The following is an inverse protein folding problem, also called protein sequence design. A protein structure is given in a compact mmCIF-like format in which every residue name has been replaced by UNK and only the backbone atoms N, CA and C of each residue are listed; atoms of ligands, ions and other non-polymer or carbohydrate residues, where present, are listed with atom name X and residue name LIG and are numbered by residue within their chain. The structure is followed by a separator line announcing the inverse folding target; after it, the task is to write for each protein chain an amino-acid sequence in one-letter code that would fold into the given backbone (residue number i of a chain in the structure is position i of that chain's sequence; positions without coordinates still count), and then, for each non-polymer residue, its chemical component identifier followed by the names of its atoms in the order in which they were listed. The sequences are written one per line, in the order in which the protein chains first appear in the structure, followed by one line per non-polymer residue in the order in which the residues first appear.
data_IF_003260840711
#
_entry.id   IF_003260840711
#
_cell.length_a   1.000
_cell.length_b   1.000
_cell.length_c   1.000
_cell.angle_alpha   90.00
_cell.angle_beta   90.00
_cell.angle_gamma   90.00
#
_symmetry.space_group_name_H-M   'P 1'
#
loop_
_entity.id
_entity.type
_entity.pdbx_description
1 polymer ?
#
# COMPACT_ATOMS: atom_id res chain seq x y z
N UNK A 1 -19.18 -17.70 11.54
CA UNK A 1 -19.55 -16.92 10.65
C UNK A 1 -19.09 -17.24 9.14
N UNK A 2 -20.26 -17.88 8.10
CA UNK A 2 -19.96 -18.55 7.31
C UNK A 2 -19.85 -17.63 5.59
N UNK A 3 -20.01 -16.21 5.56
CA UNK A 3 -20.42 -14.87 5.64
C UNK A 3 -20.29 -13.64 5.64
N UNK A 4 -19.12 -12.55 5.28
CA UNK A 4 -19.43 -11.59 5.16
C UNK A 4 -19.59 -10.55 3.96
N UNK A 5 -20.39 -8.94 4.29
CA UNK A 5 -20.38 -8.12 3.54
C UNK A 5 -19.44 -7.17 4.04
N UNK A 6 -18.46 -6.95 2.99
CA UNK A 6 -17.57 -5.49 3.19
C UNK A 6 -18.48 -4.63 2.46
N UNK A 7 -18.72 -3.34 3.44
CA UNK A 7 -18.85 -1.95 2.30
C UNK A 7 -17.56 -1.24 2.48
N UNK A 8 -17.51 -0.66 0.96
CA UNK A 8 -16.77 -0.06 0.32
C UNK A 8 -15.31 -0.23 1.24
N UNK A 9 -14.94 -1.36 0.53
CA UNK A 9 -13.63 -1.65 0.83
C UNK A 9 -12.36 -0.95 -0.45
N UNK A 10 -11.39 -0.90 0.74
CA UNK A 10 -10.41 0.68 0.29
C UNK A 10 -9.06 -0.11 0.15
N UNK A 11 -8.34 -0.20 -0.80
CA UNK A 11 -6.85 -0.20 -0.97
C UNK A 11 -5.90 0.80 -1.05
N UNK A 12 -5.52 0.89 0.38
CA UNK A 12 -4.51 2.54 0.47
C UNK A 12 -3.07 2.52 -0.39
N UNK A 13 -2.56 1.67 -0.83
CA UNK A 13 -1.33 1.45 -1.34
C UNK A 13 -0.94 0.27 -2.64
N UNK A 14 -1.31 0.81 -3.52
CA UNK A 14 -1.46 0.13 -4.80
C UNK A 14 -0.82 0.76 -5.87
N UNK A 15 -0.32 -0.44 -6.95
CA UNK A 15 0.73 -0.08 -7.94
C UNK A 15 -0.06 -1.23 -8.60
N UNK A 16 -0.72 -0.21 -10.06
CA UNK A 16 -1.03 -0.64 -10.94
C UNK A 16 -0.42 -1.13 -12.33
N UNK A 17 1.03 -0.33 -12.25
CA UNK A 17 1.66 -0.27 -13.44
C UNK A 17 1.44 0.43 -14.71
N UNK A 18 1.55 0.17 -16.16
CA UNK A 18 0.65 1.03 -17.39
C UNK A 18 0.75 0.12 -18.25
N UNK A 19 0.43 0.20 -19.65
CA UNK A 19 -0.01 -0.59 -20.47
C UNK A 19 -0.52 -1.84 -20.11
N UNK A 20 -0.11 -2.92 -21.23
CA UNK A 20 -0.65 -4.36 -20.47
C UNK A 20 -0.68 -4.93 -19.27
N UNK A 21 0.38 -4.47 -18.85
CA UNK A 21 0.39 -4.63 -17.48
C UNK A 21 -0.98 -4.08 -16.67
N UNK A 22 -1.54 -2.42 -16.64
CA UNK A 22 -2.35 -2.37 -16.60
C UNK A 22 -3.32 -2.83 -16.37
N UNK A 23 -3.41 -3.25 -17.72
CA UNK A 23 -4.93 -3.67 -18.35
C UNK A 23 -4.86 -4.80 -17.71
N UNK A 24 -3.91 -5.77 -17.02
CA UNK A 24 -4.26 -7.37 -16.77
C UNK A 24 -4.27 -6.98 -15.09
N UNK A 25 -3.86 -6.22 -14.11
CA UNK A 25 -4.18 -6.15 -13.06
C UNK A 25 -5.06 -5.12 -12.50
N UNK A 26 -5.33 -4.28 -13.13
CA UNK A 26 -6.56 -2.84 -12.51
C UNK A 26 -8.33 -3.55 -12.18
N UNK A 27 -8.42 -4.36 -13.42
CA UNK A 27 -9.55 -5.47 -12.82
C UNK A 27 -9.73 -6.09 -11.95
N UNK A 28 -8.48 -6.61 -11.48
CA UNK A 28 -8.86 -7.46 -10.38
C UNK A 28 -8.65 -6.82 -9.14
N UNK A 29 -7.98 -5.90 -9.01
CA UNK A 29 -8.37 -4.48 -7.43
C UNK A 29 -9.80 -3.86 -7.76
N UNK A 30 -9.83 -4.22 -8.70
CA UNK A 30 -11.73 -2.88 -8.95
C UNK A 30 -12.42 -4.07 -8.84
N UNK A 31 -12.19 -5.40 -9.11
CA UNK A 31 -13.41 -6.25 -8.83
C UNK A 31 -13.36 -6.54 -6.93
N UNK A 32 -12.38 -5.92 -6.45
CA UNK A 32 -12.24 -6.50 -5.25
C UNK A 32 -12.33 -5.00 -4.05
N UNK A 33 -12.09 -4.14 -4.14
CA UNK A 33 -12.25 -2.60 -3.80
C UNK A 33 -13.06 -1.58 -4.72
N UNK A 34 -13.46 -0.63 -3.69
CA UNK A 34 -14.20 0.20 -3.81
C UNK A 34 -13.47 1.22 -4.60
N UNK A 35 -12.09 1.51 -4.18
CA UNK A 35 -11.16 2.76 -4.32
C UNK A 35 -9.82 1.87 -3.70
N UNK A 36 -8.84 2.72 -5.04
CA UNK A 36 -7.65 2.70 -4.22
C UNK A 36 -6.35 3.74 -4.51
N UNK A 37 -5.37 4.04 -2.87
CA UNK A 37 -4.26 5.15 -3.37
C UNK A 37 -3.51 4.40 -4.35
N UNK A 38 -3.65 5.04 -5.94
CA UNK A 38 -2.53 4.78 -7.10
C UNK A 38 -0.98 5.35 -6.66
N UNK A 39 0.07 4.64 -6.50
CA UNK A 39 1.23 4.88 -6.94
C UNK A 39 1.56 5.39 -7.53
N UNK A 40 2.75 6.46 -7.28
CA UNK A 40 3.36 7.41 -8.82
C UNK A 40 4.22 6.98 -9.27
N UNK A 41 4.94 5.77 -9.30
CA UNK A 41 6.54 5.42 -8.99
C UNK A 41 6.42 4.40 -10.89
N UNK A 42 6.00 5.22 -11.94
CA UNK A 42 5.63 4.72 -13.17
C UNK A 42 7.34 5.03 -13.76
N UNK A 43 7.47 4.41 -15.17
CA UNK A 43 8.95 5.65 -16.11
C UNK A 43 8.20 6.22 -17.13
N UNK A 44 8.67 7.47 -17.07
CA UNK A 44 8.86 8.16 -15.98
C UNK A 44 7.55 8.30 -15.26
N UNK A 45 7.98 8.93 -13.55
CA UNK A 45 7.23 9.28 -12.98
C UNK A 45 6.03 9.85 -12.89
N UNK A 46 5.33 9.72 -12.29
CA UNK A 46 3.58 10.94 -12.30
C UNK A 46 4.15 11.72 -11.49
N UNK A 47 4.95 12.58 -11.91
CA UNK A 47 5.30 13.96 -11.25
C UNK A 47 4.84 15.19 -11.68
N UNK A 48 3.63 15.60 -12.49
CA UNK A 48 3.32 16.54 -12.80
C UNK A 48 1.36 16.48 -12.74
N UNK A 49 0.78 17.38 -12.99
CA UNK A 49 -0.78 17.34 -12.93
C UNK A 49 -1.36 16.74 -14.60
N UNK A 50 -0.53 17.14 -15.28
CA UNK A 50 -0.80 16.49 -16.82
C UNK A 50 -0.52 14.86 -16.73
N UNK A 51 0.46 14.95 -15.79
CA UNK A 51 0.77 13.22 -15.91
C UNK A 51 -0.35 12.46 -14.92
N UNK A 52 -0.86 12.93 -14.15
CA UNK A 52 -1.94 12.71 -13.11
C UNK A 52 -2.88 12.17 -13.41
N UNK A 53 -3.82 13.39 -14.72
CA UNK A 53 -4.70 13.20 -15.26
C UNK A 53 -5.16 11.67 -16.54
N UNK A 54 -3.78 12.00 -17.00
CA UNK A 54 -3.61 11.21 -18.11
C UNK A 54 -3.67 9.37 -17.66
N UNK A 55 -3.08 9.33 -16.38
CA UNK A 55 -2.75 8.34 -15.88
C UNK A 55 -4.48 7.80 -15.59
N UNK A 56 -5.30 8.66 -14.73
CA UNK A 56 -6.13 8.91 -14.10
C UNK A 56 -7.10 7.98 -15.28
N UNK A 57 -7.28 8.74 -16.65
CA UNK A 57 -7.72 8.03 -17.19
C UNK A 57 -7.61 6.60 -18.45
N UNK A 58 -6.45 5.99 -18.08
CA UNK A 58 -6.17 4.85 -18.77
C UNK A 58 -6.11 3.99 -17.61
N UNK A 59 -6.32 3.87 -16.36
CA UNK A 59 -6.81 3.33 -15.23
C UNK A 59 -8.38 3.21 -15.15
N UNK A 60 -9.40 4.80 -15.60
CA UNK A 60 -10.38 4.62 -15.23
C UNK A 60 -11.22 3.51 -16.43
N UNK A 61 -10.68 3.48 -17.85
CA UNK A 61 -10.53 2.74 -18.68
C UNK A 61 -10.19 1.26 -18.72
N UNK A 62 -9.19 0.82 -17.95
CA UNK A 62 -9.07 -0.40 -17.78
C UNK A 62 -10.09 -0.99 -16.46
N UNK A 63 -10.57 -0.02 -16.04
CA UNK A 63 -11.44 -0.80 -14.33
C UNK A 63 -12.82 -0.59 -14.72
N UNK A 64 -13.16 0.15 -16.40
CA UNK A 64 -14.53 0.28 -16.87
C UNK A 64 -15.50 -0.18 -16.51
N UNK A 65 -15.43 -1.79 -16.35
CA UNK A 65 -16.42 -2.92 -15.90
C UNK A 65 -17.06 -2.89 -13.93
N UNK A 66 -16.01 -1.69 -13.35
CA UNK A 66 -16.09 -1.95 -12.05
C UNK A 66 -16.61 -0.56 -11.91
N UNK A 67 -17.48 -0.22 -10.54
CA UNK A 67 -17.39 0.95 -9.43
C UNK A 67 -16.15 1.03 -9.09
N UNK A 68 -15.07 1.89 -9.54
CA UNK A 68 -13.36 1.81 -8.72
C UNK A 68 -13.03 3.33 -8.98
N UNK A 69 -12.58 4.11 -7.62
CA UNK A 69 -12.48 5.48 -8.03
C UNK A 69 -10.63 5.40 -7.36
N UNK A 70 -9.63 5.92 -8.77
CA UNK A 70 -8.07 5.68 -8.39
C UNK A 70 -7.74 7.13 -7.61
N UNK A 71 -7.37 7.19 -6.41
CA UNK A 71 -6.93 8.03 -5.71
C UNK A 71 -5.58 8.16 -6.02
N UNK A 72 -5.50 9.22 -7.21
CA UNK A 72 -4.07 9.66 -7.57
C UNK A 72 -2.86 9.82 -6.55
N UNK A 73 -2.07 10.12 -6.65
CA UNK A 73 -0.41 10.39 -5.88
C UNK A 73 0.30 11.05 -6.99
N UNK A 74 1.06 12.04 -6.79
CA UNK A 74 2.14 12.68 -7.46
C UNK A 74 3.60 11.83 -6.48
N UNK A 75 4.17 11.40 -7.63
CA UNK A 75 5.90 11.59 -6.90
C UNK A 75 6.53 12.34 -6.93
N UNK A 76 7.14 12.65 -5.28
CA UNK A 76 7.49 13.48 -4.50
C UNK A 76 9.13 14.13 -5.60
N UNK A 77 8.59 15.08 -5.65
CA UNK A 77 9.97 16.40 -6.10
C UNK A 77 9.11 18.00 -5.41
N UNK A 78 10.75 18.49 -5.59
CA UNK A 78 10.72 20.12 -5.35
C UNK A 78 9.38 20.75 -6.46
N UNK A 79 8.26 21.44 -5.67
CA UNK A 79 7.06 21.61 -6.27
C UNK A 79 7.05 23.10 -6.18
N UNK A 80 6.53 23.80 -6.87
CA UNK A 80 6.30 25.35 -6.37
C UNK A 80 4.74 25.64 -6.09
N UNK A 81 4.11 26.51 -5.17
CA UNK A 81 3.29 26.38 -4.81
C UNK A 81 2.03 26.34 -5.88
N UNK A 82 1.89 26.93 -6.72
CA UNK A 82 1.54 26.88 -7.83
C UNK A 82 1.03 25.48 -8.25
N UNK A 83 2.04 24.82 -8.61
CA UNK A 83 1.70 23.53 -9.00
C UNK A 83 1.23 22.27 -7.91
N UNK A 84 1.67 23.07 -6.89
CA UNK A 84 0.67 21.87 -5.71
C UNK A 84 -0.69 22.30 -5.60
N UNK A 85 -1.01 23.46 -5.60
CA UNK A 85 -2.89 24.32 -5.40
C UNK A 85 -3.39 24.06 -6.71
N UNK A 86 -2.71 23.53 -7.64
CA UNK A 86 -3.44 22.73 -9.16
C UNK A 86 -3.66 21.48 -9.14
N UNK A 87 -2.62 21.23 -8.61
CA UNK A 87 -2.91 19.42 -8.56
C UNK A 87 -3.44 19.41 -7.53
N UNK A 88 -3.67 19.98 -6.26
CA UNK A 88 -4.57 19.66 -5.20
C UNK A 88 -5.85 18.96 -5.24
N UNK A 89 -6.83 19.05 -6.02
CA UNK A 89 -8.25 18.83 -6.13
C UNK A 89 -8.31 17.11 -6.87
N UNK A 90 -6.96 16.87 -7.57
CA UNK A 90 -7.06 15.96 -8.87
C UNK A 90 -5.75 14.33 -8.07
N UNK A 91 -5.07 14.99 -6.67
CA UNK A 91 -4.73 14.37 -6.18
C UNK A 91 -4.88 14.03 -4.55
N UNK A 92 -4.68 12.80 -3.70
CA UNK A 92 -4.92 12.17 -2.47
C UNK A 92 -3.85 12.89 -2.00
N UNK A 93 -2.63 13.19 -2.32
CA UNK A 93 -1.56 13.05 -1.24
C UNK A 93 0.11 12.89 -2.53
N UNK A 94 1.13 13.26 -2.02
CA UNK A 94 2.31 12.76 -2.79
C UNK A 94 3.55 11.70 -2.18
N UNK A 95 3.39 10.57 -3.00
CA UNK A 95 4.40 9.63 -2.01
C UNK A 95 5.84 10.21 -2.23
N UNK A 96 6.24 10.18 -1.27
CA UNK A 96 7.93 10.09 -0.88
C UNK A 96 8.81 9.26 -1.65
N UNK A 97 9.74 8.48 -2.06
CA UNK A 97 10.45 7.67 -2.32
C UNK A 97 11.73 8.37 -1.76
N UNK A 98 12.72 7.79 -0.67
CA UNK A 98 14.50 7.97 -0.66
C UNK A 98 14.98 7.03 -1.62
N UNK A 99 15.57 7.96 -2.31
CA UNK A 99 16.08 8.06 -3.64
C UNK A 99 16.95 6.36 -3.47
N UNK A 100 16.99 6.22 -4.34
CA UNK A 100 17.58 4.64 -4.65
C UNK A 100 16.96 3.29 -4.05
N UNK A 101 16.25 3.85 -2.64
CA UNK A 101 16.00 2.54 -1.43
C UNK A 101 14.68 1.18 -2.40
N UNK A 102 14.39 2.27 -3.19
CA UNK A 102 12.72 0.32 -3.99
C UNK A 102 12.34 0.87 -5.44
N UNK A 103 11.48 0.24 -5.84
CA UNK A 103 11.54 0.09 -7.47
C UNK A 103 11.40 1.30 -7.91
N UNK A 104 12.05 1.98 -9.16
CA UNK A 104 11.14 3.09 -9.63
C UNK A 104 12.13 4.57 -9.15
N UNK A 105 12.84 4.28 -7.86
CA UNK A 105 12.86 5.59 -6.87
C UNK A 105 14.00 6.54 -7.18
N UNK A 106 14.87 5.88 -8.43
CA UNK A 106 15.84 6.67 -9.12
C UNK A 106 15.13 8.34 -9.57
N UNK A 107 16.07 9.31 -8.91
CA UNK A 107 15.54 10.42 -8.52
C UNK A 107 14.74 10.98 -7.28
N UNK A 108 14.56 10.11 -6.21
CA UNK A 108 13.95 10.13 -4.74
C UNK A 108 14.69 11.35 -4.04
N UNK A 109 14.55 11.84 -2.82
CA UNK A 109 14.51 12.25 -1.78
C UNK A 109 15.70 11.89 -1.26
N UNK A 110 17.41 12.66 -1.21
CA UNK A 110 18.47 12.27 -0.88
C UNK A 110 18.32 12.30 0.70
N UNK A 111 17.79 13.94 1.30
CA UNK A 111 17.86 14.03 2.57
C UNK A 111 16.75 15.04 2.82
N UNK A 112 15.78 14.63 3.72
CA UNK A 112 14.77 15.01 4.54
C UNK A 112 14.72 16.59 4.32
N UNK A 113 15.94 17.20 4.64
CA UNK A 113 15.90 18.77 4.87
C UNK A 113 15.89 19.77 3.44
N UNK A 114 16.30 18.73 2.38
CA UNK A 114 16.18 19.32 1.04
C UNK A 114 14.38 19.13 0.52
N UNK A 115 13.90 18.87 0.77
CA UNK A 115 12.26 18.29 1.08
C UNK A 115 11.34 19.10 1.87
N UNK A 116 11.83 19.83 2.47
CA UNK A 116 11.16 20.46 3.89
C UNK A 116 10.21 21.86 2.95
N UNK A 117 11.01 22.54 2.20
CA UNK A 117 9.93 23.56 1.59
C UNK A 117 8.67 23.22 0.68
N UNK A 118 8.66 22.24 0.09
CA UNK A 118 7.58 21.58 -0.69
C UNK A 118 6.51 20.89 0.59
N UNK A 119 7.30 20.19 2.00
CA UNK A 119 6.59 19.64 2.62
C UNK A 119 6.03 20.67 3.68
N UNK A 120 6.32 22.09 3.40
CA UNK A 120 5.29 23.22 3.89
C UNK A 120 4.38 23.39 3.37
N UNK A 121 5.05 23.68 2.22
CA UNK A 121 3.45 24.09 1.30
C UNK A 121 2.59 23.17 1.18
N UNK A 122 2.64 21.42 1.08
CA UNK A 122 2.06 20.35 1.39
C UNK A 122 1.05 20.54 2.89
N UNK A 123 1.85 20.97 3.43
CA UNK A 123 1.05 21.26 5.08
C UNK A 123 -0.05 22.61 5.65
N UNK A 124 0.20 23.30 4.68
CA UNK A 124 -0.34 24.76 4.21
C UNK A 124 -1.49 24.38 3.15
N UNK A 125 -1.04 23.77 2.35
CA UNK A 125 -2.26 23.32 1.62
C UNK A 125 -3.13 22.03 1.80
N UNK A 126 -2.69 21.38 3.09
CA UNK A 126 -3.80 20.02 3.73
C UNK A 126 -3.54 18.90 2.74
N UNK A 127 -2.41 18.59 1.75
CA UNK A 127 -1.79 17.50 0.56
C UNK A 127 -1.26 16.83 1.96
N UNK A 128 -1.69 15.42 1.84
CA UNK A 128 -0.98 14.18 2.71
C UNK A 128 0.39 14.06 2.16
N UNK A 129 1.28 13.58 2.88
CA UNK A 129 2.78 13.01 2.75
C UNK A 129 2.83 11.67 3.01
N UNK A 130 2.28 10.74 1.76
CA UNK A 130 2.93 9.66 1.98
C UNK A 130 3.90 9.31 2.22
N UNK A 131 4.80 8.12 3.15
CA UNK A 131 6.35 7.86 2.59
C UNK A 131 6.56 6.50 2.88
N UNK A 132 7.81 6.24 1.90
CA UNK A 132 8.74 4.76 1.67
C UNK A 132 9.67 5.08 2.87
N UNK A 133 9.21 4.66 3.77
CA UNK A 133 9.97 4.92 5.15
C UNK A 133 11.10 3.63 5.58
N UNK A 134 12.05 4.42 4.22
CA UNK A 134 13.55 2.98 4.80
C UNK A 134 14.50 4.04 4.43
N UNK A 135 15.74 3.79 5.28
CA UNK A 135 16.82 4.36 4.77
C UNK A 135 18.05 3.74 3.93
N UNK A 136 19.39 3.96 3.75
CA UNK A 136 20.37 3.04 2.88
C UNK A 136 21.12 2.05 3.64
N UNK A 137 20.89 2.17 4.73
CA UNK A 137 21.73 1.31 6.16
C UNK A 137 21.12 -0.25 5.77
N UNK A 138 21.64 -0.84 6.45
CA UNK A 138 22.04 -2.63 6.38
C UNK A 138 19.90 -3.09 6.41
N UNK A 139 19.12 -3.89 5.57
CA UNK A 139 18.31 -3.93 5.04
C UNK A 139 17.15 -4.13 6.17
N UNK A 140 17.58 -4.69 7.46
CA UNK A 140 16.83 -4.63 8.28
C UNK A 140 16.98 -3.62 9.08
N UNK A 141 17.74 -2.58 9.61
CA UNK A 141 17.70 -1.58 9.99
C UNK A 141 16.88 -0.44 9.48
N UNK A 142 16.71 -0.57 8.49
CA UNK A 142 16.06 0.69 7.65
C UNK A 142 15.34 1.61 7.96
N UNK A 143 14.28 1.15 8.36
CA UNK A 143 12.36 0.91 8.31
C UNK A 143 12.57 1.91 10.15
N UNK A 144 13.13 1.17 10.86
CA UNK A 144 13.76 1.48 12.37
C UNK A 144 14.46 2.59 12.52
N UNK A 145 15.68 3.30 11.63
CA UNK A 145 16.51 4.14 11.40
C UNK A 145 16.06 5.37 11.10
N UNK A 146 14.67 4.87 10.02
CA UNK A 146 13.77 6.28 9.50
C UNK A 146 13.05 6.71 10.39
N UNK A 147 12.77 6.06 11.37
CA UNK A 147 11.56 6.22 12.59
C UNK A 147 12.13 7.68 12.80
N UNK A 148 13.57 8.11 13.15
CA UNK A 148 13.53 9.38 13.62
C UNK A 148 13.35 10.53 12.54
N UNK A 149 13.67 10.36 11.33
CA UNK A 149 12.97 11.17 10.04
C UNK A 149 11.80 11.61 10.83
N UNK A 150 10.32 10.37 10.58
CA UNK A 150 9.21 10.52 10.66
C UNK A 150 8.90 11.39 12.10
N UNK A 151 9.67 11.64 13.58
CA UNK A 151 9.59 12.06 14.77
C UNK A 151 10.12 13.39 13.73
N UNK A 152 11.41 13.81 13.36
CA UNK A 152 11.45 15.22 13.07
C UNK A 152 10.49 15.72 12.16
N UNK A 153 9.85 15.42 11.19
CA UNK A 153 8.63 15.66 10.49
C UNK A 153 7.56 15.95 11.40
N UNK A 154 6.78 15.31 12.20
CA UNK A 154 5.97 14.73 12.65
C UNK A 154 5.80 16.06 13.56
N UNK A 155 6.88 16.49 14.37
CA UNK A 155 7.28 17.77 15.11
C UNK A 155 7.70 18.57 14.29
N UNK A 156 7.73 19.34 13.80
CA UNK A 156 7.92 19.99 12.47
C UNK A 156 7.03 21.07 11.73
N UNK A 157 5.98 19.84 11.68
CA UNK A 157 5.07 20.24 10.60
C UNK A 157 3.79 19.33 11.33
N UNK A 158 3.54 19.63 12.75
CA UNK A 158 2.44 18.92 13.17
C UNK A 158 0.89 19.40 12.62
N UNK A 159 0.57 20.16 11.50
CA UNK A 159 -0.50 19.85 11.30
C UNK A 159 -1.05 18.67 9.67
N UNK A 160 0.11 18.55 8.92
CA UNK A 160 0.72 18.07 7.86
C UNK A 160 0.26 16.34 8.93
N UNK A 161 -1.05 15.87 7.23
CA UNK A 161 -0.87 14.47 7.71
C UNK A 161 0.18 13.93 6.97
N UNK A 162 0.87 13.06 7.80
CA UNK A 162 1.80 11.81 7.22
C UNK A 162 1.86 10.22 7.27
N UNK A 163 1.62 9.65 6.30
CA UNK A 163 1.06 8.18 6.36
C UNK A 163 2.69 7.42 5.79
N UNK A 164 3.45 6.41 6.93
CA UNK A 164 4.13 5.40 7.03
C UNK A 164 3.47 4.50 6.30
N UNK A 165 4.11 4.35 4.91
CA UNK A 165 3.47 3.66 4.26
C UNK A 165 4.18 1.63 4.35
N UNK A 166 3.20 0.84 4.45
CA UNK A 166 3.70 -0.61 4.74
C UNK A 166 5.01 -0.78 5.90
N UNK A 167 4.40 -0.29 6.37
CA UNK A 167 4.86 -0.53 8.12
C UNK A 167 5.02 -1.91 8.45
N UNK A 168 6.73 -2.41 8.64
CA UNK A 168 7.08 -3.69 8.40
C UNK A 168 8.19 -3.94 10.36
N UNK A 169 7.99 -2.89 11.01
CA UNK A 169 8.50 -3.19 12.33
C UNK A 169 7.74 -3.22 13.62
N UNK A 170 7.53 -3.53 14.51
CA UNK A 170 6.86 -2.82 15.84
C UNK A 170 6.85 -1.57 16.49
N UNK A 171 8.31 -1.34 15.89
CA UNK A 171 8.51 0.34 16.74
C UNK A 171 8.05 1.28 15.49
N UNK A 172 7.57 1.04 14.26
CA UNK A 172 6.79 1.95 13.83
C UNK A 172 5.41 1.65 14.03
N UNK A 173 5.12 0.51 14.42
CA UNK A 173 3.44 0.46 15.04
C UNK A 173 3.50 1.36 16.85
N UNK A 174 4.43 1.08 17.41
CA UNK A 174 4.27 2.02 18.50
C UNK A 174 4.80 3.16 18.47
N UNK A 175 5.29 4.10 16.70
CA UNK A 175 5.02 5.39 16.50
C UNK A 175 3.86 6.28 16.41
N UNK A 176 3.03 5.16 15.81
CA UNK A 176 1.14 5.93 15.78
C UNK A 176 0.53 6.58 17.14
N UNK A 177 1.01 6.25 17.91
CA UNK A 177 0.27 6.73 19.57
C UNK A 177 1.32 7.98 19.82
N UNK A 178 2.07 8.21 19.22
CA UNK A 178 3.10 8.91 19.63
C UNK A 178 2.63 10.18 19.22
N UNK A 179 2.25 10.89 18.10
CA UNK A 179 2.00 12.01 17.39
C UNK A 179 0.46 11.34 16.60
N UNK A 180 -0.44 12.82 16.93
CA UNK A 180 -1.62 12.66 16.07
C UNK A 180 -1.63 12.96 14.74
N UNK A 181 -0.76 13.30 13.91
CA UNK A 181 -0.35 13.46 13.04
C UNK A 181 -0.08 11.99 11.68
N UNK A 182 0.67 11.21 12.61
CA UNK A 182 1.22 10.03 11.61
C UNK A 182 -0.11 9.12 11.92
N UNK A 183 0.02 8.36 10.40
CA UNK A 183 -1.06 7.57 10.27
C UNK A 183 0.02 5.82 9.37
N UNK A 184 -0.55 5.08 9.45
CA UNK A 184 0.10 4.46 8.50
C UNK A 184 -0.69 3.22 7.74
N UNK A 185 -0.24 2.44 7.09
CA UNK A 185 -0.87 1.14 5.77
C UNK A 185 0.19 -0.12 6.43
N UNK A 186 -0.33 -0.81 6.42
CA UNK A 186 0.23 -2.78 6.75
C UNK A 186 -0.38 -3.46 5.51
N UNK A 187 0.58 -4.18 5.11
CA UNK A 187 0.40 -5.03 3.69
C UNK A 187 -0.55 -6.16 3.88
N UNK A 188 -0.83 -6.53 3.51
CA UNK A 188 -1.64 -8.62 3.64
C UNK A 188 -0.37 -9.66 4.08
N UNK A 189 0.62 -9.06 2.74
CA UNK A 189 1.79 -9.92 2.98
C UNK A 189 2.93 -10.10 4.29
N UNK A 190 3.19 -8.85 5.19
CA UNK A 190 3.29 -8.58 6.04
C UNK A 190 3.01 -8.83 7.28
N UNK A 191 1.62 -9.13 7.38
CA UNK A 191 0.64 -9.75 8.40
C UNK A 191 1.00 -11.17 8.64
N UNK A 192 1.53 -11.67 7.44
CA UNK A 192 1.64 -13.42 7.39
C UNK A 192 3.24 -13.94 7.40
N UNK A 193 4.19 -12.93 6.73
CA UNK A 193 5.15 -14.01 6.87
C UNK A 193 6.41 -13.27 7.49
N UNK A 194 7.74 -13.99 7.69
CA UNK A 194 8.77 -13.14 8.65
C UNK A 194 10.16 -13.12 7.31
N UNK A 195 10.89 -12.96 8.17
CA UNK A 195 12.13 -13.32 7.20
C UNK A 195 12.62 -14.69 6.70
N UNK A 196 11.69 -15.74 7.29
CA UNK A 196 12.16 -16.82 7.39
C UNK A 196 11.67 -17.90 6.46
N UNK A 197 10.34 -17.09 6.08
CA UNK A 197 9.39 -17.36 4.71
C UNK A 197 9.86 -16.78 3.61
N UNK A 198 11.09 -15.67 3.96
CA UNK A 198 11.78 -15.35 2.58
C UNK A 198 12.91 -16.12 2.03
N UNK A 199 13.53 -16.57 3.10
CA UNK A 199 15.13 -16.89 3.02
C UNK A 199 15.44 -17.71 4.50
N UNK A 200 14.87 -18.42 4.96
CA UNK A 200 15.01 -19.24 6.33
C UNK A 200 15.49 -20.63 5.28
N UNK A 201 14.85 -21.09 4.18
CA UNK A 201 14.94 -22.44 3.83
C UNK A 201 15.61 -21.66 1.95
N UNK A 202 14.96 -22.49 0.94
CA UNK A 202 15.25 -22.08 0.09
C UNK A 202 14.37 -20.17 -0.52
N UNK A 203 15.33 -19.87 -0.80
CA UNK A 203 14.77 -18.39 -1.15
C UNK A 203 13.79 -18.43 -2.35
N UNK A 204 13.18 -17.10 -1.63
CA UNK A 204 11.82 -17.06 -2.04
C UNK A 204 11.44 -15.95 -2.96
N UNK A 205 11.76 -15.95 -4.60
CA UNK A 205 11.70 -14.62 -4.71
C UNK A 205 10.18 -13.86 -4.83
N UNK A 206 9.05 -14.84 -4.55
CA UNK A 206 7.56 -14.20 -4.72
C UNK A 206 7.54 -14.24 -3.56
N UNK A 207 8.09 -14.14 -2.62
CA UNK A 207 7.81 -13.23 -1.51
C UNK A 207 8.76 -11.59 -0.70
N UNK A 208 9.73 -11.48 -1.50
CA UNK A 208 11.07 -10.46 -1.74
C UNK A 208 10.25 -9.25 -2.27
N UNK A 209 10.03 -8.24 -1.06
CA UNK A 209 9.48 -6.76 -0.62
C UNK A 209 10.37 -6.15 -0.19
N UNK A 210 9.76 -4.83 -0.60
CA UNK A 210 10.89 -3.65 0.23
C UNK A 210 9.36 -2.64 0.92
N UNK A 211 9.49 -2.33 2.14
CA UNK A 211 10.60 -2.94 3.20
C UNK A 211 10.60 -4.82 3.69
N UNK A 212 12.09 -5.20 3.18
CA UNK A 212 11.81 -6.66 3.67
C UNK A 212 10.92 -6.88 4.90
N UNK A 213 10.39 -8.42 4.71
CA UNK A 213 9.48 -8.99 6.26
C UNK A 213 10.46 -9.10 6.87
N UNK A 214 10.09 -8.73 8.35
CA UNK A 214 11.36 -8.62 9.82
C UNK A 214 10.95 -10.26 10.11
N UNK A 215 11.10 -9.78 11.80
CA UNK A 215 11.21 -10.58 12.69
C UNK A 215 9.96 -11.23 12.90
N UNK A 216 9.49 -12.54 13.65
CA UNK A 216 8.24 -12.93 14.22
C UNK A 216 7.51 -11.46 14.94
N UNK A 217 8.64 -11.23 16.22
CA UNK A 217 7.95 -10.49 16.83
C UNK A 217 7.37 -9.00 16.15
N UNK A 218 7.82 -8.62 14.99
CA UNK A 218 7.65 -7.27 13.99
C UNK A 218 6.46 -7.25 13.63
N UNK A 219 6.34 -9.25 12.81
CA UNK A 219 5.10 -9.84 12.67
C UNK A 219 3.81 -9.32 13.12
N UNK A 220 4.09 -10.21 14.44
CA UNK A 220 3.19 -10.08 15.87
C UNK A 220 2.95 -9.06 15.87
N UNK A 221 3.46 -8.14 16.25
CA UNK A 221 3.14 -6.68 16.71
C UNK A 221 2.25 -5.84 15.58
N UNK A 222 2.05 -6.05 13.96
CA UNK A 222 1.34 -5.35 12.80
C UNK A 222 0.31 -6.58 12.68
N UNK A 223 0.00 -7.69 13.00
CA UNK A 223 -0.75 -8.42 13.05
C UNK A 223 -1.75 -7.90 14.19
N UNK A 224 -1.55 -7.98 15.48
CA UNK A 224 -1.87 -7.65 16.47
C UNK A 224 -2.87 -5.73 16.50
N UNK A 225 -2.06 -4.71 16.23
CA UNK A 225 -2.49 -4.29 15.15
C UNK A 225 -3.20 -3.63 14.10
N UNK A 226 -3.44 -4.52 13.16
CA UNK A 226 -4.47 -5.01 12.04
C UNK A 226 -5.92 -5.44 13.06
N UNK A 227 -5.48 -6.78 13.37
CA UNK A 227 -6.79 -7.72 13.96
C UNK A 227 -8.10 -6.58 15.34
N UNK A 228 -7.19 -5.32 16.00
CA UNK A 228 -7.79 -4.22 16.58
C UNK A 228 -8.36 -3.51 15.87
N UNK A 229 -7.85 -3.14 14.73
CA UNK A 229 -8.43 -2.46 13.81
C UNK A 229 -8.04 -0.99 14.28
N UNK A 230 -6.43 -0.63 14.87
CA UNK A 230 -5.95 0.44 15.60
C UNK A 230 -6.56 1.72 14.24
N UNK A 231 -7.02 2.57 14.87
CA UNK A 231 -8.11 3.62 14.18
C UNK A 231 -7.12 4.03 13.24
N UNK A 232 -6.09 4.39 13.64
CA UNK A 232 -4.69 5.23 12.55
C UNK A 232 -4.25 4.42 11.99
N UNK A 233 -4.22 3.16 11.58
CA UNK A 233 -3.84 2.12 10.88
C UNK A 233 -4.81 1.49 9.45
N UNK A 234 -4.77 1.31 8.67
CA UNK A 234 -5.54 1.43 7.30
C UNK A 234 -4.44 0.01 6.52
N UNK A 235 -5.60 -0.78 5.78
CA UNK A 235 -5.30 -1.44 5.20
C UNK A 235 -4.22 -1.13 3.99
N UNK A 236 -3.29 -1.05 3.41
CA UNK A 236 -2.81 -0.99 2.49
C UNK A 236 -1.77 -2.04 1.62
N UNK A 237 -2.02 -2.68 0.08
CA UNK A 237 -1.33 -3.81 -0.06
C UNK A 237 -0.48 -4.03 -0.71
N UNK A 238 -0.14 -2.84 -1.28
CA UNK A 238 1.59 -2.69 -1.56
C UNK A 238 1.51 -3.91 -2.68
N UNK A 239 0.54 -4.33 -3.67
CA UNK A 239 0.47 -4.61 -4.48
C UNK A 239 1.16 -4.69 -5.43
N UNK A 240 2.57 -5.20 -5.61
CA UNK A 240 3.00 -4.31 -6.61
C UNK A 240 3.46 -6.02 -7.69
N UNK A 241 2.98 -5.66 -8.78
CA UNK A 241 3.32 -6.68 -10.04
C UNK A 241 4.37 -6.34 -10.71
N UNK A 242 4.74 -8.10 -11.25
CA UNK A 242 6.38 -7.87 -11.87
C UNK A 242 6.03 -9.18 -12.86
N UNK A 243 6.01 -8.99 -13.69
CA UNK A 243 6.29 -10.12 -14.42
C UNK A 243 7.34 -11.39 -14.03
N UNK A 244 7.22 -12.20 -14.37
CA UNK A 244 7.44 -13.37 -13.91
C UNK A 244 8.76 -13.50 -14.42
N UNK A 245 10.01 -13.35 -14.71
CA UNK A 245 11.04 -12.98 -15.58
C UNK A 245 11.42 -12.26 -14.32
N UNK A 246 11.20 -11.41 -13.99
CA UNK A 246 11.81 -10.51 -13.20
C UNK A 246 11.64 -10.85 -11.68
N UNK A 247 10.77 -11.74 -11.53
CA UNK A 247 10.72 -12.67 -9.91
C UNK A 247 12.08 -13.80 -9.92
N UNK A 248 11.73 -14.45 -11.15
CA UNK A 248 12.73 -15.63 -11.63
C UNK A 248 13.78 -15.46 -11.86
N UNK A 249 14.60 -14.21 -11.10
CA UNK A 249 16.17 -14.05 -12.33
C UNK A 249 16.92 -13.98 -11.11
N UNK A 250 18.19 -13.90 -11.45
CA UNK A 250 19.49 -13.51 -10.19
C UNK A 250 19.10 -12.11 -10.03
N UNK A 251 18.32 -11.17 -10.04
CA UNK A 251 18.50 -9.52 -9.67
C UNK A 251 16.97 -9.49 -8.84
N UNK A 252 16.21 -10.32 -9.07
CA UNK A 252 14.76 -9.93 -8.51
C UNK A 252 14.06 -8.76 -8.15
N UNK A 253 12.91 -8.69 -8.86
CA UNK A 253 12.35 -7.07 -8.39
C UNK A 253 11.41 -7.65 -7.37
N UNK A 254 11.62 -6.66 -6.27
CA UNK A 254 11.06 -6.66 -4.91
C UNK A 254 9.64 -6.42 -5.44
N UNK A 255 8.57 -7.16 -4.61
CA UNK A 255 7.05 -6.68 -4.92
C UNK A 255 6.59 -8.03 -5.03
N UNK A 256 5.28 -8.16 -4.22
CA UNK A 256 4.34 -9.40 -3.86
C UNK A 256 3.23 -8.86 -4.93
N UNK A 257 2.50 -9.65 -5.58
CA UNK A 257 1.24 -9.58 -6.26
C UNK A 257 0.25 -10.20 -5.01
N UNK A 258 -0.90 -9.13 -4.85
CA UNK A 258 -1.70 -9.97 -3.72
C UNK A 258 -2.83 -9.37 -4.00
N UNK A 259 -3.12 -8.24 -4.62
CA UNK A 259 -4.67 -7.49 -5.03
C UNK A 259 -5.84 -8.46 -5.43
N UNK A 260 -6.00 -9.67 -6.34
CA UNK A 260 -6.76 -10.41 -5.91
C UNK A 260 -7.06 -11.59 -5.26
N UNK A 261 -6.35 -11.07 -4.27
CA UNK A 261 -6.20 -12.66 -3.27
C UNK A 261 -6.33 -11.93 -1.50
N UNK A 262 -6.57 -10.84 -1.49
CA UNK A 262 -6.31 -9.58 -0.54
C UNK A 262 -7.50 -9.98 0.67
N UNK A 263 -8.99 -9.45 0.11
CA UNK A 263 -9.56 -9.91 1.02
C UNK A 263 -10.04 -11.16 1.30
N UNK A 264 -10.05 -11.77 0.57
CA UNK A 264 -10.22 -13.77 1.18
C UNK A 264 -9.37 -13.74 1.96
N UNK A 265 -8.06 -13.62 1.82
CA UNK A 265 -6.56 -14.05 2.37
C UNK A 265 -7.16 -13.07 4.03
N UNK A 266 -7.53 -11.95 4.22
CA UNK A 266 -7.59 -11.27 5.05
C UNK A 266 -9.14 -11.37 5.98
N UNK A 267 -10.00 -11.98 5.26
CA UNK A 267 -11.17 -12.89 6.14
C UNK A 267 -10.67 -14.23 6.64
N UNK A 268 -10.08 -14.54 5.68
CA UNK A 268 -9.66 -15.96 6.63
C UNK A 268 -8.58 -15.48 7.94
N UNK A 269 -7.77 -14.66 8.11
CA UNK A 269 -7.09 -14.04 8.94
C UNK A 269 -7.31 -13.70 10.13
N UNK A 270 -8.70 -12.96 10.08
CA UNK A 270 -9.22 -11.92 10.69
C UNK A 270 -10.55 -13.11 11.64
N UNK A 271 -11.20 -14.29 10.57
CA UNK A 271 -11.57 -15.17 11.26
C UNK A 271 -11.27 -16.11 12.35
N UNK A 272 -10.09 -16.94 11.66
CA UNK A 272 -9.08 -17.66 12.80
C UNK A 272 -8.56 -16.81 13.82
N UNK A 273 -8.37 -15.51 13.82
CA UNK A 273 -8.21 -15.08 15.03
C UNK A 273 -9.61 -14.62 16.26
N UNK A 274 -10.76 -14.68 15.82
CA UNK A 274 -11.74 -14.28 16.10
C UNK A 274 -12.20 -12.65 15.84
N UNK A 275 -11.46 -12.10 15.33
CA UNK A 275 -12.01 -10.58 14.91
C UNK A 275 -12.50 -10.13 13.55
N UNK A 276 -13.57 -10.84 12.99
CA UNK A 276 -14.37 -10.78 11.36
C UNK A 276 -14.69 -9.44 11.35
N UNK A 277 -14.94 -9.19 12.76
CA UNK A 277 -16.33 -7.89 13.00
C UNK A 277 -14.88 -6.56 12.60
N UNK A 278 -13.96 -6.59 13.10
CA UNK A 278 -13.29 -5.54 13.00
C UNK A 278 -12.99 -5.38 11.42
N UNK A 279 -12.39 -6.18 10.84
CA UNK A 279 -12.36 -6.31 9.24
C UNK A 279 -13.02 -5.17 8.02
N UNK A 280 -13.65 -4.71 8.55
CA UNK A 280 -14.51 -3.69 7.93
C UNK A 280 -14.31 -1.95 8.36
N UNK A 281 -13.56 -2.03 9.30
CA UNK A 281 -12.76 -0.84 10.00
C UNK A 281 -11.65 -0.78 9.48
N UNK A 282 -11.15 -1.86 9.37
CA UNK A 282 -9.47 -2.16 8.84
C UNK A 282 -9.43 -1.75 7.33
N UNK A 283 -10.08 -2.61 6.52
CA UNK A 283 -10.14 -2.53 5.10
C UNK A 283 -11.13 -1.00 4.84
N UNK A 284 -11.82 -0.47 5.39
CA UNK A 284 -12.51 1.22 5.02
C UNK A 284 -12.43 2.00 6.20
N UNK A 285 -13.52 2.33 6.91
CA UNK A 285 -13.21 2.62 8.11
C UNK A 285 -12.05 3.75 8.87
N UNK A 286 -11.29 3.38 8.55
CA UNK A 286 -9.81 3.79 9.09
C UNK A 286 -9.72 4.71 8.15
N UNK A 287 -9.50 3.98 6.53
CA UNK A 287 -9.05 4.87 5.62
C UNK A 287 -10.22 6.47 5.28
N UNK A 288 -11.61 5.71 5.57
CA UNK A 288 -12.33 6.82 4.96
C UNK A 288 -11.86 7.80 6.18
N UNK A 289 -12.19 7.50 7.78
CA UNK A 289 -11.92 8.63 8.51
C UNK A 289 -10.66 9.60 8.91
N UNK A 290 -9.51 8.83 8.40
CA UNK A 290 -8.19 8.83 8.12
C UNK A 290 -8.07 10.28 6.93
N UNK A 291 -7.90 9.65 5.52
CA UNK A 291 -8.50 10.86 4.55
C UNK A 291 -9.42 11.28 4.57
N UNK A 292 -10.86 11.32 4.80
CA UNK A 292 -12.00 12.25 5.22
C UNK A 292 -12.12 12.33 3.32
N UNK A 293 -12.47 10.87 3.09
CA UNK A 293 -12.91 10.66 1.66
C UNK A 293 -13.94 10.04 1.83
N UNK A 294 -15.03 10.06 0.93
CA UNK A 294 -16.09 8.83 0.52
C UNK A 294 -16.36 8.18 -0.80
N UNK A 295 -15.68 7.35 -0.59
CA UNK A 295 -15.82 6.17 -1.30
C UNK A 295 -17.07 5.69 -2.53
N UNK A 296 -16.86 5.90 -3.59
CA UNK A 296 -18.32 5.07 -4.43
C UNK A 296 -18.66 3.86 -3.31
N UNK A 297 -19.73 3.62 -3.54
CA UNK A 297 -21.04 2.49 -3.15
C UNK A 297 -20.57 1.38 -3.67
N UNK A 298 -20.29 -0.04 -3.49
CA UNK A 298 -19.67 -1.42 -3.53
C UNK A 298 -19.74 -1.59 -2.08
N UNK A 299 -20.51 -2.80 -2.32
CA UNK A 299 -20.38 -4.37 -1.07
C UNK A 299 -20.05 -5.74 -1.55
N UNK A 300 -18.66 -5.84 -1.03
CA UNK A 300 -17.95 -6.99 -1.64
C UNK A 300 -18.59 -8.19 -0.68
N UNK A 301 -18.98 -9.27 -1.42
CA UNK A 301 -19.21 -10.48 -0.12
C UNK A 301 -18.22 -11.44 -0.52
N UNK A 302 -18.24 -11.85 0.56
CA UNK A 302 -17.12 -13.24 1.16
C UNK A 302 -17.47 -14.40 1.58
N UNK A 303 -17.42 -15.21 1.35
CA UNK A 303 -18.55 -17.17 1.82
C UNK A 303 -16.58 -17.47 2.14
N UNK A 304 -16.88 -18.60 3.33
CA UNK A 304 -16.12 -19.28 3.99
C UNK A 304 -16.46 -20.73 3.36
N UNK A 305 -15.47 -20.24 1.99
CA UNK A 305 -15.86 -21.73 0.60
C UNK A 305 -14.58 -22.02 0.34
N UNK A 306 -13.66 -23.05 0.70
CA UNK A 306 -12.40 -23.47 -0.71
C UNK A 306 -13.18 -23.03 -2.21
N UNK A 307 -11.37 -22.86 -2.16
CA UNK A 307 -11.23 -22.09 -3.34
C UNK A 307 -9.79 -21.94 -3.76
N UNK A 308 -9.13 -22.18 -5.16
CA UNK A 308 -7.75 -22.62 -5.59
C UNK A 308 -7.63 -21.10 -6.01
N UNK A 309 -6.26 -20.37 -5.88
CA UNK A 309 -5.72 -19.16 -5.99
C UNK A 309 -5.16 -19.68 -7.47
N UNK A 310 -5.60 -18.70 -8.71
CA UNK A 310 -5.00 -19.04 -9.76
C UNK A 310 -3.14 -19.04 -10.04
N UNK A 311 -2.67 -19.83 -10.77
CA UNK A 311 -1.23 -20.06 -10.94
C UNK A 311 -0.56 -18.69 -11.62
N UNK A 312 -1.39 -18.09 -12.22
CA UNK A 312 -0.67 -16.28 -12.78
C UNK A 312 -2.34 -16.23 -13.30
N UNK A 313 -2.19 -14.71 -13.80
CA UNK A 313 -2.87 -13.70 -14.15
C UNK A 313 -2.01 -12.79 -15.16
N UNK A 314 -1.84 -13.42 -16.48
CA UNK A 314 -0.67 -13.18 -17.86
C UNK A 314 -0.01 -13.45 -17.29
N UNK A 315 0.94 -13.02 -17.15
CA UNK A 315 2.43 -13.38 -16.65
C UNK A 315 2.91 -12.78 -15.39
N UNK A 316 1.80 -12.56 -14.30
CA UNK A 316 2.19 -12.67 -13.09
C UNK A 316 1.77 -13.47 -12.36
N UNK A 317 2.98 -13.70 -11.34
CA UNK A 317 2.36 -14.77 -9.97
C UNK A 317 1.98 -14.51 -8.83
N UNK A 318 0.57 -14.41 -8.59
CA UNK A 318 -0.11 -13.98 -7.48
C UNK A 318 1.07 -14.77 -6.00
N UNK A 319 0.68 -14.44 -5.06
CA UNK A 319 1.14 -14.57 -3.38
C UNK A 319 0.66 -15.96 -3.90
N UNK A 320 1.20 -17.38 -3.11
CA UNK A 320 0.18 -18.44 -3.21
C UNK A 320 -0.17 -19.29 -4.44
N UNK A 321 0.51 -18.82 -5.19
CA UNK A 321 -0.52 -19.23 -7.10
C UNK A 321 -0.48 -20.38 -6.34
N UNK A 322 -1.59 -21.15 -6.93
CA UNK A 322 -1.73 -22.74 -6.68
C UNK A 322 -2.27 -23.19 -5.44
N UNK A 323 -2.35 -22.66 -4.34
CA UNK A 323 -2.67 -23.15 -3.22
C UNK A 323 -4.32 -22.54 -2.78
N UNK A 324 -4.85 -23.53 -1.83
CA UNK A 324 -6.16 -23.23 -1.47
C UNK A 324 -6.44 -22.18 -0.26
N UNK A 325 -7.36 -21.53 -0.72
CA UNK A 325 -7.87 -20.52 0.63
C UNK A 325 -9.23 -20.68 1.02
N UNK A 326 -9.40 -20.56 2.21
CA UNK A 326 -10.65 -20.92 3.43
C UNK A 326 -11.59 -19.72 2.89
N UNK A 327 -11.56 -18.54 2.49
CA UNK A 327 -12.93 -18.23 2.10
C UNK A 327 -12.71 -17.16 0.64
N UNK A 328 -13.94 -17.25 -0.42
CA UNK A 328 -13.69 -16.39 -1.52
C UNK A 328 -14.96 -15.44 -2.06
N UNK A 329 -13.91 -14.88 -2.59
CA UNK A 329 -15.06 -13.66 -3.24
C UNK A 329 -16.26 -13.96 -4.28
N UNK A 330 -17.69 -13.41 -3.96
CA UNK A 330 -18.66 -13.97 -4.78
C UNK A 330 -19.05 -12.79 -5.73
N UNK A 331 -19.26 -11.74 -5.15
CA UNK A 331 -19.66 -10.06 -6.06
C UNK A 331 -18.72 -9.47 -4.97
#
# INVERSE_FOLDING_TARGET
MNQITLSKPLDMHLHLRDGQMLETVAPLSANSFAGAVIMPNLVPPVDSLEKCLSYRERIISACAANNFEPYMTLFFKNYAEKELAAAKPHIIGIKLYPDGITTNSQGGVKAIEDAEPTIELMQELGIPLLVHGETADFVMDREEKFLSVYQQIAKKFPRLHIVMEHITTRHAVALLDRFENLFATVTLHHLLITLDDVAGGMLNPHLFCKPIAKRPEDRDALLEAALSAHPKLSFGSDSAPHPQSKKECCGCAAGVFTAPIALPILAALFDRHGKLDNLQSFVSGNAVRNYRINPPEKEVALVKEPSLIPEKYGDVVPMWAGQEISWRLVS
#
